data_IF_393624179793
#
_entry.id   IF_393624179793
#
_cell.length_a   1.000
_cell.length_b   1.000
_cell.length_c   1.000
_cell.angle_alpha   90.00
_cell.angle_beta   90.00
_cell.angle_gamma   90.00
#
_symmetry.space_group_name_H-M   'P 1'
#
loop_
_entity.id
_entity.type
_entity.pdbx_description
1 polymer ?
#
# COMPACT_ATOMS: atom_id res chain seq x y z
N UNK A 1 -2.25 19.35 -36.81
CA UNK A 1 -3.22 19.88 -35.83
C UNK A 1 -4.10 19.43 -35.75
N UNK A 2 -4.18 17.83 -34.76
CA UNK A 2 -4.48 17.56 -33.23
C UNK A 2 -3.57 16.30 -33.58
N UNK A 3 -2.65 16.65 -32.23
CA UNK A 3 -2.15 15.22 -32.17
C UNK A 3 -3.00 13.74 -31.39
N UNK A 4 -2.17 12.40 -32.38
CA UNK A 4 -2.46 11.37 -31.53
C UNK A 4 -2.78 11.01 -30.35
N UNK A 5 -3.65 10.35 -30.25
CA UNK A 5 -4.08 9.81 -29.46
C UNK A 5 -3.74 8.22 -29.14
N UNK A 6 -2.00 8.08 -28.93
CA UNK A 6 -1.08 6.90 -28.55
C UNK A 6 -1.86 6.29 -27.36
N UNK A 7 -2.95 5.23 -27.41
CA UNK A 7 -3.20 4.44 -26.60
C UNK A 7 -1.86 3.44 -26.06
N UNK A 8 -0.99 4.37 -25.09
CA UNK A 8 -0.21 3.43 -24.26
C UNK A 8 -0.35 3.84 -22.79
N UNK A 9 -1.08 2.76 -22.68
CA UNK A 9 -1.15 2.15 -21.03
C UNK A 9 -0.17 0.70 -21.04
N UNK A 10 0.89 0.93 -20.35
CA UNK A 10 2.21 -0.19 -20.47
C UNK A 10 1.67 -0.66 -19.30
N UNK A 11 1.18 -2.18 -19.63
CA UNK A 11 1.14 -3.44 -18.65
C UNK A 11 0.21 -3.42 -17.74
N UNK A 12 -0.75 -3.63 -17.51
CA UNK A 12 -1.44 -4.68 -16.58
C UNK A 12 -0.57 -5.72 -16.33
N UNK A 13 0.67 -5.60 -15.68
CA UNK A 13 0.93 -6.67 -14.83
C UNK A 13 0.50 -7.76 -14.57
N UNK A 14 -0.01 -8.59 -14.85
CA UNK A 14 -0.29 -10.26 -14.87
C UNK A 14 -0.60 -9.58 -13.39
N UNK A 15 -1.73 -10.69 -12.83
CA UNK A 15 -2.39 -10.85 -11.53
C UNK A 15 -0.96 -11.83 -10.48
N UNK A 16 -0.41 -10.70 -10.06
CA UNK A 16 0.80 -11.07 -9.09
C UNK A 16 0.19 -11.51 -8.35
N UNK A 17 0.16 -12.70 -7.43
CA UNK A 17 -0.64 -13.44 -6.92
C UNK A 17 -0.26 -12.60 -5.06
N UNK A 18 -1.54 -11.82 -4.45
CA UNK A 18 -1.68 -11.22 -3.44
C UNK A 18 -1.96 -12.31 -1.89
N UNK A 19 -2.36 -13.29 -3.19
CA UNK A 19 -3.07 -14.48 -2.14
C UNK A 19 -1.70 -15.35 -0.88
N UNK A 20 -0.59 -15.43 -1.70
CA UNK A 20 0.36 -15.85 -0.87
C UNK A 20 1.67 -14.78 0.00
N UNK A 21 1.59 -13.88 -0.67
CA UNK A 21 2.11 -12.73 0.01
C UNK A 21 1.76 -12.34 1.64
N UNK A 22 1.67 -12.12 2.72
CA UNK A 22 1.34 -11.51 3.51
C UNK A 22 2.00 -9.59 3.32
N UNK A 23 0.81 -8.96 3.87
CA UNK A 23 0.69 -7.73 3.75
C UNK A 23 1.65 -7.30 4.45
N UNK A 24 2.73 -7.43 4.94
CA UNK A 24 4.08 -6.47 5.43
C UNK A 24 5.08 -6.24 4.03
N UNK A 25 5.44 -7.11 3.51
CA UNK A 25 5.92 -7.35 2.05
C UNK A 25 5.12 -6.64 1.02
N UNK A 26 4.03 -6.97 1.04
CA UNK A 26 3.15 -6.42 -0.10
C UNK A 26 2.90 -4.93 0.04
N UNK A 27 2.55 -4.04 1.42
CA UNK A 27 2.99 -2.80 2.00
C UNK A 27 4.34 -2.21 1.26
N UNK A 28 5.08 -2.67 1.43
CA UNK A 28 6.93 -2.43 1.37
C UNK A 28 6.90 -2.68 -0.37
N UNK A 29 6.50 -3.18 -1.07
CA UNK A 29 6.61 -3.29 -2.53
C UNK A 29 5.63 -2.19 -2.84
N UNK A 30 4.11 -2.12 -2.20
CA UNK A 30 3.44 -0.52 -3.36
C UNK A 30 4.27 0.67 -2.67
N UNK A 31 5.11 0.30 -2.26
CA UNK A 31 5.62 1.78 -1.48
C UNK A 31 6.55 2.04 -2.08
N UNK A 32 7.04 1.43 -2.42
CA UNK A 32 8.63 0.95 -2.94
C UNK A 32 8.61 1.34 -4.65
N UNK A 33 7.19 1.06 -5.20
CA UNK A 33 6.90 1.16 -6.69
C UNK A 33 6.59 2.79 -6.83
N UNK A 34 6.10 3.23 -5.89
CA UNK A 34 6.05 4.85 -5.91
C UNK A 34 6.84 5.85 -5.26
N UNK A 35 8.06 5.42 -5.85
CA UNK A 35 9.27 6.14 -5.07
C UNK A 35 9.24 6.87 -3.43
N UNK A 36 8.15 6.30 -2.46
CA UNK A 36 8.14 6.74 -1.21
C UNK A 36 9.26 5.94 0.05
N UNK A 37 9.15 7.01 0.90
CA UNK A 37 10.31 6.43 2.43
C UNK A 37 8.78 6.48 3.09
N UNK A 38 9.67 5.27 4.17
CA UNK A 38 9.02 5.06 5.12
C UNK A 38 8.26 6.48 5.53
N UNK A 39 9.07 7.37 6.19
CA UNK A 39 8.15 8.70 6.74
C UNK A 39 7.27 9.22 5.69
N UNK A 40 8.12 8.96 4.64
CA UNK A 40 6.70 9.96 3.43
C UNK A 40 5.45 9.40 3.31
N UNK A 41 5.03 7.88 3.34
CA UNK A 41 4.10 7.39 3.81
C UNK A 41 3.54 7.49 5.13
N UNK A 42 4.42 7.13 6.03
CA UNK A 42 3.48 8.22 7.54
C UNK A 42 3.00 9.09 7.62
N UNK A 43 3.59 10.13 6.79
CA UNK A 43 3.08 11.93 6.85
C UNK A 43 2.09 12.26 5.89
N UNK A 44 2.16 10.91 4.82
CA UNK A 44 0.64 11.14 4.10
C UNK A 44 -0.30 10.34 4.67
N UNK A 45 0.22 9.21 5.37
CA UNK A 45 -0.95 8.55 6.55
C UNK A 45 -1.71 9.96 7.66
N UNK A 46 -1.16 10.15 7.99
CA UNK A 46 -1.45 11.67 9.04
C UNK A 46 -1.84 12.38 8.67
N UNK A 47 -1.33 13.12 7.00
CA UNK A 47 -2.29 14.03 6.40
C UNK A 47 -4.03 13.29 5.99
N UNK A 48 -4.00 12.06 5.73
CA UNK A 48 -5.66 12.22 5.31
C UNK A 48 -6.35 11.29 6.59
N UNK A 49 -5.65 11.04 7.57
CA UNK A 49 -6.47 10.67 8.66
C UNK A 49 -6.60 11.38 9.60
N UNK A 50 -6.13 12.47 9.25
CA UNK A 50 -6.08 13.59 10.48
C UNK A 50 -5.25 13.22 11.87
N UNK A 51 -4.32 12.26 11.73
CA UNK A 51 -3.82 11.98 13.10
C UNK A 51 -2.57 12.11 13.17
N UNK A 52 -2.04 11.91 14.25
CA UNK A 52 -0.38 12.14 14.39
C UNK A 52 0.55 10.81 14.84
N UNK A 53 -0.58 9.88 14.85
CA UNK A 53 -0.19 8.04 15.48
C UNK A 53 1.03 7.88 14.78
N UNK A 54 0.67 7.71 13.42
CA UNK A 54 1.51 6.68 12.71
C UNK A 54 3.00 7.45 12.28
N UNK A 55 3.85 6.90 12.63
CA UNK A 55 5.19 7.28 12.44
C UNK A 55 6.00 6.35 11.30
N UNK A 56 6.73 7.11 10.92
CA UNK A 56 8.29 5.57 10.01
C UNK A 56 7.99 4.18 10.68
N UNK A 57 8.58 4.24 12.16
CA UNK A 57 8.49 3.03 13.20
C UNK A 57 7.69 2.03 13.27
N UNK A 58 6.09 3.17 13.04
CA UNK A 58 4.89 2.08 12.98
C UNK A 58 4.81 1.50 11.34
N UNK A 59 5.12 2.12 10.13
CA UNK A 59 5.41 1.79 9.16
C UNK A 59 6.54 0.48 8.77
N UNK A 60 7.25 0.62 9.50
CA UNK A 60 8.54 -0.27 9.50
C UNK A 60 7.95 -1.60 9.93
N UNK A 61 7.10 -1.48 11.44
CA UNK A 61 6.33 -2.52 12.01
C UNK A 61 5.43 -3.41 11.15
N UNK A 62 4.60 -2.42 10.66
CA UNK A 62 4.06 -3.16 9.33
C UNK A 62 4.57 -3.96 8.29
N UNK A 63 5.70 -3.18 7.24
CA UNK A 63 6.10 -4.16 6.11
C UNK A 63 7.10 -4.96 6.56
N UNK A 64 7.40 -4.92 8.35
CA UNK A 64 8.24 -6.60 8.71
C UNK A 64 7.34 -7.80 8.69
N UNK A 65 5.62 -7.05 9.49
CA UNK A 65 5.30 -8.31 9.74
C UNK A 65 4.61 -8.14 11.30
N UNK A 66 5.52 -7.40 12.10
CA UNK A 66 5.86 -7.57 13.15
C UNK A 66 4.24 -7.08 13.82
N UNK A 67 3.76 -6.39 13.37
CA UNK A 67 2.28 -6.08 13.54
C UNK A 67 1.34 -5.47 12.01
N UNK A 68 -0.11 -6.47 12.31
CA UNK A 68 -1.30 -6.22 10.91
C UNK A 68 -1.82 -4.65 11.43
N UNK A 69 -1.97 -3.61 10.17
CA UNK A 69 -2.81 -2.90 10.35
C UNK A 69 -3.95 -3.20 10.73
N UNK A 70 -4.84 -2.22 11.26
CA UNK A 70 -6.06 -2.53 11.13
C UNK A 70 -7.19 -2.30 10.66
N UNK A 71 -8.10 -2.81 10.63
CA UNK A 71 -9.04 -1.90 9.18
C UNK A 71 -9.56 -0.84 8.69
N UNK A 72 -9.26 0.03 9.73
CA UNK A 72 -9.37 1.99 9.16
C UNK A 72 -7.98 1.89 9.03
N UNK A 73 -7.14 1.75 9.45
CA UNK A 73 -6.01 1.98 8.83
C UNK A 73 -5.47 1.24 7.48
N UNK A 74 -6.08 -0.13 6.86
CA UNK A 74 -5.92 -0.54 5.56
C UNK A 74 -6.70 0.29 5.26
N UNK A 75 -8.20 1.37 5.42
CA UNK A 75 -8.57 2.34 4.34
C UNK A 75 -7.90 3.15 3.95
N UNK A 76 -7.41 3.63 4.75
CA UNK A 76 -6.05 4.63 4.87
C UNK A 76 -4.76 4.76 3.86
N UNK A 77 -4.54 3.43 3.96
CA UNK A 77 -3.22 2.86 3.17
C UNK A 77 -3.66 2.89 1.79
N UNK A 78 -5.18 1.83 1.42
CA UNK A 78 -5.69 1.83 0.37
C UNK A 78 -5.91 3.24 -0.57
N UNK A 79 -6.59 3.93 0.19
CA UNK A 79 -6.35 5.86 -0.22
C UNK A 79 -5.08 6.48 -0.70
N UNK A 80 -4.08 6.25 0.58
CA UNK A 80 -2.27 6.58 -0.10
C UNK A 80 -1.63 6.07 -1.10
N UNK A 81 -1.90 4.65 -1.23
CA UNK A 81 -1.11 3.91 -2.04
C UNK A 81 -2.06 3.49 -3.59
N UNK A 82 -3.62 4.14 -3.17
CA UNK A 82 -3.63 4.22 -4.50
C UNK A 82 -3.94 2.37 -5.44
N UNK A 83 -4.67 1.42 -4.18
CA UNK A 83 -4.85 0.12 -4.27
C UNK A 83 -6.50 0.33 -3.78
N UNK A 84 -7.06 -0.77 -4.28
CA UNK A 84 -8.22 -1.16 -3.91
C UNK A 84 -8.26 -2.11 -2.30
N UNK A 85 -8.89 -1.05 -1.33
CA UNK A 85 -9.11 -2.01 0.22
C UNK A 85 -8.90 -3.42 0.15
N UNK A 86 -9.44 -3.78 -0.61
CA UNK A 86 -9.84 -5.81 -0.53
C UNK A 86 -8.17 -6.51 -1.15
N UNK A 87 -7.40 -5.61 -1.86
CA UNK A 87 -6.22 -6.59 -1.55
C UNK A 87 -4.91 -6.36 -0.47
N UNK A 88 -5.36 -5.08 0.23
CA UNK A 88 -4.97 -4.85 1.61
C UNK A 88 -5.75 -6.19 2.83
N UNK A 89 -6.93 -6.00 2.61
CA UNK A 89 -7.52 -7.03 3.12
C UNK A 89 -7.25 -8.29 3.30
N UNK A 90 -7.31 -9.19 1.44
CA UNK A 90 -6.34 -10.55 1.42
C UNK A 90 -5.27 -10.51 1.66
N UNK A 91 -4.21 -9.61 1.59
CA UNK A 91 -2.74 -9.93 2.23
C UNK A 91 -2.76 -10.04 3.79
N UNK A 92 -3.49 -9.12 4.31
CA UNK A 92 -3.66 -9.31 6.01
C UNK A 92 -4.48 -9.93 6.36
N UNK A 93 -5.01 -11.73 5.28
CA UNK A 93 -4.98 -12.35 6.30
C UNK A 93 -4.42 -13.20 5.42
N UNK A 94 -3.96 -13.15 4.46
CA UNK A 94 -3.20 -14.76 3.83
C UNK A 94 -1.73 -14.73 5.05
N UNK A 95 -1.48 -13.55 5.62
CA UNK A 95 -0.56 -13.81 6.92
C UNK A 95 -0.66 -13.87 7.91
N UNK A 96 -1.98 -14.26 8.42
CA UNK A 96 -2.18 -14.89 9.50
C UNK A 96 -2.42 -16.35 10.09
N UNK A 97 -1.97 -17.26 8.76
CA UNK A 97 -1.90 -18.43 8.23
C UNK A 97 -0.78 -19.40 8.52
#
# INVERSE_FOLDING_TARGET
MVTTEDQHGPGQARGENVGEEGIGPFLARLRLARGQSQLRLAQLLCAVSGSVTVTRHEISRWERGNRVPSRQWLGWLAAVLDVPVQRLESAATAGRG
#
